data_IF_831346656841
#
_entry.id   IF_831346656841
#
_cell.length_a   1.000
_cell.length_b   1.000
_cell.length_c   1.000
_cell.angle_alpha   90.00
_cell.angle_beta   90.00
_cell.angle_gamma   90.00
#
_symmetry.space_group_name_H-M   'P 1'
#
loop_
_entity.id
_entity.type
_entity.pdbx_description
1 polymer ?
#
# COMPACT_ATOMS: atom_id res chain seq x y z
N UNK A 1 -20.64 -28.71 -12.27
CA UNK A 1 -20.58 -27.34 -11.30
C UNK A 1 -18.53 -27.07 -11.54
N UNK A 2 -17.89 -27.88 -11.39
CA UNK A 2 -16.43 -27.86 -11.88
C UNK A 2 -15.92 -26.48 -13.22
N UNK A 3 -16.63 -26.76 -14.43
CA UNK A 3 -16.45 -25.78 -15.31
C UNK A 3 -16.84 -23.99 -15.13
N UNK A 4 -17.28 -24.08 -13.83
CA UNK A 4 -17.72 -22.97 -13.11
C UNK A 4 -16.62 -22.13 -12.29
N UNK A 5 -16.27 -23.24 -11.76
CA UNK A 5 -15.27 -22.75 -10.33
C UNK A 5 -14.06 -22.61 -11.16
N UNK A 6 -13.40 -23.43 -12.24
CA UNK A 6 -12.31 -22.75 -12.93
C UNK A 6 -12.81 -21.87 -13.89
N UNK A 7 -13.37 -21.50 -14.43
CA UNK A 7 -13.85 -19.84 -14.50
C UNK A 7 -13.44 -19.30 -14.00
N UNK A 8 -14.16 -18.95 -12.80
CA UNK A 8 -14.09 -17.74 -11.52
C UNK A 8 -12.38 -17.76 -11.29
N UNK A 9 -11.74 -18.67 -11.20
CA UNK A 9 -10.57 -18.82 -10.81
C UNK A 9 -9.54 -17.33 -11.65
N UNK A 10 -10.10 -17.39 -13.39
CA UNK A 10 -9.65 -16.46 -13.76
C UNK A 10 -10.38 -14.75 -13.83
N UNK A 11 -11.30 -14.58 -12.93
CA UNK A 11 -11.68 -13.38 -12.61
C UNK A 11 -11.16 -12.73 -11.49
N UNK A 12 -10.07 -13.89 -10.93
CA UNK A 12 -9.34 -13.59 -9.50
C UNK A 12 -7.64 -12.79 -10.35
N UNK A 13 -7.68 -13.03 -11.35
CA UNK A 13 -6.47 -13.18 -11.87
C UNK A 13 -6.55 -11.49 -12.52
N UNK A 14 -7.51 -11.46 -13.34
CA UNK A 14 -8.07 -10.52 -14.11
C UNK A 14 -8.61 -8.88 -12.82
N UNK A 15 -8.92 -9.35 -11.73
CA UNK A 15 -9.04 -8.11 -10.97
C UNK A 15 -7.15 -7.85 -10.46
N UNK A 16 -6.62 -8.54 -10.17
CA UNK A 16 -5.16 -8.53 -9.88
C UNK A 16 -4.33 -7.36 -11.13
N UNK A 17 -4.78 -8.18 -12.09
CA UNK A 17 -3.94 -6.80 -13.67
C UNK A 17 -4.88 -5.62 -13.71
N UNK A 18 -6.26 -5.13 -13.31
CA UNK A 18 -6.80 -4.48 -13.41
C UNK A 18 -5.89 -3.57 -11.71
N UNK A 19 -5.88 -3.71 -10.55
CA UNK A 19 -5.01 -3.65 -9.65
C UNK A 19 -3.38 -2.70 -9.98
N UNK A 20 -2.94 -3.93 -10.66
CA UNK A 20 -1.53 -2.91 -11.33
C UNK A 20 -1.52 -2.31 -12.45
N UNK A 21 -2.92 -2.25 -13.18
CA UNK A 21 -2.88 -0.89 -14.13
C UNK A 21 -2.94 0.04 -13.72
N UNK A 22 -4.14 0.12 -12.93
CA UNK A 22 -4.78 1.22 -12.25
C UNK A 22 -4.35 1.56 -10.35
N UNK A 23 -3.53 0.63 -10.08
CA UNK A 23 -3.31 0.65 -8.86
C UNK A 23 -1.55 1.41 -8.84
N UNK A 24 -0.73 0.92 -9.52
CA UNK A 24 -0.12 0.87 -9.67
C UNK A 24 1.02 1.54 -11.09
N UNK A 25 0.04 2.09 -11.81
CA UNK A 25 0.23 2.96 -13.06
C UNK A 25 0.99 2.39 -13.90
N UNK A 26 0.98 1.01 -14.22
CA UNK A 26 1.41 0.15 -15.26
C UNK A 26 1.01 0.85 -16.58
N UNK A 27 -0.26 0.81 -16.92
CA UNK A 27 -0.89 1.93 -17.71
C UNK A 27 0.04 3.00 -18.23
N UNK A 28 0.84 3.85 -17.44
CA UNK A 28 1.46 4.92 -17.56
C UNK A 28 3.13 5.06 -18.27
N UNK A 29 3.76 3.66 -18.60
CA UNK A 29 4.90 3.88 -18.88
C UNK A 29 4.40 4.30 -20.21
N UNK A 30 5.45 5.51 -20.44
CA UNK A 30 5.46 6.49 -21.97
C UNK A 30 6.78 5.91 -22.42
N UNK A 31 7.58 5.00 -22.47
CA UNK A 31 9.24 5.50 -22.94
C UNK A 31 8.72 4.81 -24.54
N UNK A 32 9.59 5.28 -25.37
CA UNK A 32 9.71 4.21 -26.80
C UNK A 32 10.57 3.20 -26.51
N UNK A 33 11.53 2.62 -25.33
CA UNK A 33 12.83 2.21 -25.18
C UNK A 33 12.31 1.08 -24.30
N UNK A 34 12.66 -0.24 -24.74
CA UNK A 34 11.53 -1.76 -24.51
C UNK A 34 12.31 -2.08 -23.21
N UNK A 35 13.55 -1.64 -22.96
CA UNK A 35 14.10 -1.76 -21.37
C UNK A 35 13.95 -1.07 -20.89
N UNK A 36 13.72 -0.09 -20.74
CA UNK A 36 13.18 1.03 -19.78
C UNK A 36 11.81 0.81 -19.42
N UNK A 37 11.12 0.21 -20.32
CA UNK A 37 9.78 -0.23 -20.12
C UNK A 37 10.04 -1.53 -19.45
N UNK A 38 10.63 -2.30 -19.47
CA UNK A 38 10.82 -3.26 -19.15
C UNK A 38 11.13 -3.50 -17.68
N UNK A 39 12.17 -2.64 -17.13
CA UNK A 39 12.44 -2.53 -16.20
C UNK A 39 11.53 -1.42 -15.16
N UNK A 40 10.74 -0.35 -15.90
CA UNK A 40 9.85 0.03 -15.34
C UNK A 40 8.61 -1.09 -14.33
N UNK A 41 8.41 -1.56 -15.28
CA UNK A 41 7.30 -3.02 -15.10
C UNK A 41 7.68 -3.44 -14.04
N UNK A 42 9.11 -4.10 -14.25
CA UNK A 42 9.32 -5.07 -12.82
C UNK A 42 9.39 -4.23 -11.94
N UNK A 43 9.96 -3.01 -11.46
CA UNK A 43 9.53 -1.81 -10.35
C UNK A 43 8.28 -1.92 -9.72
N UNK A 44 7.47 -1.48 -10.82
CA UNK A 44 5.77 -1.70 -10.03
C UNK A 44 5.38 -3.15 -9.99
N UNK A 45 5.59 -3.98 -10.43
CA UNK A 45 5.94 -5.37 -9.97
C UNK A 45 5.89 -5.92 -8.67
N UNK A 46 7.38 -5.36 -8.44
CA UNK A 46 7.97 -5.35 -6.78
C UNK A 46 7.25 -4.71 -5.77
N UNK A 47 6.75 -3.39 -6.21
CA UNK A 47 6.07 -2.68 -5.65
C UNK A 47 4.41 -3.17 -5.24
N UNK A 48 4.06 -3.90 -5.88
CA UNK A 48 2.73 -4.81 -5.70
C UNK A 48 3.14 -5.58 -4.91
N UNK A 49 3.95 -6.45 -5.18
CA UNK A 49 4.82 -7.66 -4.21
C UNK A 49 4.71 -7.57 -2.97
N UNK A 50 5.42 -5.78 -2.56
CA UNK A 50 5.94 -5.35 -1.40
C UNK A 50 4.90 -5.34 -0.66
N UNK A 51 3.63 -4.35 -1.18
CA UNK A 51 2.04 -3.84 -0.38
C UNK A 51 1.43 -5.82 -0.10
N UNK A 52 1.22 -6.39 -1.20
CA UNK A 52 0.90 -7.47 -0.36
C UNK A 52 1.62 -8.62 0.60
N UNK A 53 2.92 -8.20 0.81
CA UNK A 53 3.40 -8.78 1.69
C UNK A 53 3.31 -8.38 2.74
N UNK A 54 3.62 -6.47 2.94
CA UNK A 54 3.15 -5.97 4.08
C UNK A 54 1.52 -5.75 4.27
N UNK A 55 0.35 -6.68 3.94
CA UNK A 55 -1.20 -6.47 3.89
C UNK A 55 -0.93 -7.52 5.11
N UNK A 56 -0.42 -9.18 4.10
CA UNK A 56 -0.88 -10.25 4.52
C UNK A 56 0.08 -10.70 6.07
N UNK A 57 1.62 -9.72 6.25
CA UNK A 57 2.33 -9.98 7.59
C UNK A 57 1.99 -9.18 8.86
N UNK A 58 1.72 -7.61 8.65
CA UNK A 58 1.45 -6.91 9.40
C UNK A 58 -0.06 -6.39 10.08
N UNK A 59 -1.10 -6.60 8.65
CA UNK A 59 -2.46 -6.30 8.71
C UNK A 59 -3.37 -7.74 9.22
N UNK A 60 -4.78 -7.31 9.61
CA UNK A 60 -5.78 -8.43 10.37
C UNK A 60 -6.32 -8.71 8.66
N UNK A 61 -6.82 -9.56 8.63
CA UNK A 61 -7.93 -10.60 7.42
C UNK A 61 -8.70 -9.75 6.98
N UNK A 62 -9.04 -8.44 7.73
CA UNK A 62 -10.11 -7.39 7.06
C UNK A 62 -9.61 -6.54 5.91
N UNK A 63 -8.41 -6.55 6.22
CA UNK A 63 -7.90 -5.76 5.13
C UNK A 63 -6.91 -6.00 3.97
N UNK A 64 -6.86 -7.54 3.90
CA UNK A 64 -6.10 -8.15 3.04
C UNK A 64 -6.61 -7.83 2.00
N UNK A 65 -8.11 -7.65 1.46
CA UNK A 65 -9.01 -7.25 0.23
C UNK A 65 -9.00 -5.93 -0.15
N UNK A 66 -8.25 -5.35 0.88
CA UNK A 66 -8.42 -3.54 0.43
C UNK A 66 -7.16 -3.53 -0.90
N UNK A 67 -7.35 -2.64 -1.39
CA UNK A 67 -6.22 -2.23 -3.12
C UNK A 67 -5.47 -1.44 -2.47
N UNK A 68 -4.80 -1.30 -3.23
CA UNK A 68 -3.34 0.01 -2.98
C UNK A 68 -4.21 1.40 -2.59
N UNK A 69 -5.04 1.57 -3.56
CA UNK A 69 -5.87 3.14 -3.40
C UNK A 69 -6.43 3.36 -2.07
N UNK A 70 -7.04 2.17 -1.39
CA UNK A 70 -8.12 2.20 -0.08
C UNK A 70 -6.25 2.11 0.52
N UNK A 71 -5.55 1.38 0.42
CA UNK A 71 -4.36 1.15 1.76
C UNK A 71 -3.42 2.85 1.72
N UNK A 72 -3.80 3.11 0.37
CA UNK A 72 -2.78 4.80 0.50
C UNK A 72 -3.95 5.67 1.63
N UNK A 73 -4.57 5.78 1.14
CA UNK A 73 -5.69 6.49 1.89
C UNK A 73 -5.62 6.38 3.73
N UNK A 74 -5.88 5.10 3.99
CA UNK A 74 -5.84 4.77 5.08
C UNK A 74 -4.85 4.59 5.87
N UNK A 75 -3.46 4.50 5.36
CA UNK A 75 -2.40 4.09 5.88
C UNK A 75 -1.14 4.91 5.47
N UNK A 76 -1.15 5.24 4.18
CA UNK A 76 0.10 5.71 3.65
C UNK A 76 0.10 7.54 3.24
N UNK A 77 -0.65 8.03 3.05
CA UNK A 77 -1.36 9.07 2.51
C UNK A 77 -1.88 9.91 3.47
N UNK A 78 -1.78 9.83 5.08
CA UNK A 78 -2.86 10.52 5.60
C UNK A 78 -2.54 11.78 6.21
N UNK A 79 -3.60 12.75 6.63
CA UNK A 79 -3.15 13.89 6.72
C UNK A 79 -2.57 14.22 8.15
N UNK A 80 -1.47 14.77 8.42
CA UNK A 80 -0.70 14.84 9.80
C UNK A 80 0.34 16.14 9.55
N UNK A 81 0.24 16.65 10.68
CA UNK A 81 1.49 17.48 10.71
C UNK A 81 3.16 16.96 11.17
N UNK A 82 4.19 17.23 10.70
CA UNK A 82 5.82 17.25 11.49
C UNK A 82 6.19 17.99 11.68
N UNK A 83 6.26 18.57 13.22
CA UNK A 83 6.64 19.38 13.91
C UNK A 83 8.22 18.81 14.53
N UNK A 84 9.03 19.60 14.40
CA UNK A 84 10.74 19.49 14.99
C UNK A 84 10.59 20.58 16.21
N UNK A 85 11.18 19.91 17.17
CA UNK A 85 11.07 20.62 18.41
C UNK A 85 12.25 19.70 19.40
N UNK A 86 12.96 20.41 19.81
CA UNK A 86 14.00 19.95 21.19
C UNK A 86 14.88 18.46 20.44
N UNK A 87 15.41 18.85 19.50
CA UNK A 87 15.70 17.76 18.24
C UNK A 87 15.09 16.27 18.53
N UNK A 88 13.93 16.59 18.44
CA UNK A 88 12.73 15.84 18.15
C UNK A 88 12.05 15.84 16.73
N UNK A 89 11.87 14.78 15.92
CA UNK A 89 10.63 14.78 14.96
C UNK A 89 9.31 14.30 15.58
N UNK A 90 8.28 14.74 15.47
CA UNK A 90 7.09 14.42 15.83
C UNK A 90 6.25 14.49 14.40
N UNK A 91 5.46 13.59 14.58
CA UNK A 91 3.92 13.36 13.74
C UNK A 91 2.63 13.53 14.37
N UNK A 92 2.37 14.60 13.97
CA UNK A 92 0.98 15.16 14.57
C UNK A 92 -0.26 14.80 14.17
N UNK A 93 -1.18 13.68 13.92
CA UNK A 93 -2.40 13.37 13.15
C UNK A 93 -3.42 13.60 14.38
N UNK A 94 -4.69 13.50 13.47
CA UNK A 94 -6.25 13.41 14.23
C UNK A 94 -6.03 12.71 15.32
N UNK A 95 -6.70 12.79 16.34
CA UNK A 95 -6.93 11.97 17.19
C UNK A 95 -8.38 11.01 16.81
N UNK A 96 -9.29 11.61 16.48
CA UNK A 96 -10.23 10.88 15.91
C UNK A 96 -10.07 10.70 14.37
N UNK A 97 -8.85 10.51 14.00
CA UNK A 97 -8.41 9.58 12.81
C UNK A 97 -9.18 8.11 12.92
N UNK A 98 -10.47 7.95 11.71
CA UNK A 98 -10.80 6.54 12.17
C UNK A 98 -10.26 5.23 12.33
N UNK A 99 -8.60 5.19 11.47
CA UNK A 99 -7.72 3.77 11.69
C UNK A 99 -6.48 4.36 12.40
N UNK A 100 -6.51 5.04 13.83
CA UNK A 100 -5.73 5.61 14.66
C UNK A 100 -4.99 4.11 15.07
N UNK A 101 -5.66 3.53 16.15
CA UNK A 101 -4.96 1.91 16.14
C UNK A 101 -4.24 1.13 15.45
N UNK A 102 -4.79 0.88 14.28
CA UNK A 102 -3.89 0.29 13.18
C UNK A 102 -2.34 1.25 13.03
N UNK A 103 -2.59 2.13 12.19
CA UNK A 103 -1.51 3.54 12.03
C UNK A 103 -0.77 3.03 13.13
N UNK A 104 -1.21 3.79 14.14
CA UNK A 104 0.15 3.65 15.78
C UNK A 104 1.07 2.22 15.29
N UNK A 105 -0.11 0.67 15.29
CA UNK A 105 0.90 -0.33 15.16
C UNK A 105 1.64 -0.65 14.23
N UNK A 106 1.31 -0.20 12.91
CA UNK A 106 1.87 -0.23 11.70
C UNK A 106 3.26 0.34 12.28
N UNK A 107 3.08 1.85 12.41
CA UNK A 107 4.36 2.61 12.81
C UNK A 107 5.52 2.36 13.85
N UNK A 108 4.66 1.88 14.90
CA UNK A 108 6.04 0.88 15.82
C UNK A 108 6.76 -0.44 15.08
N UNK A 109 5.75 -1.24 14.52
CA UNK A 109 6.65 -2.08 13.77
C UNK A 109 7.24 -1.79 12.82
N UNK A 110 7.44 -1.00 12.37
CA UNK A 110 8.18 -0.76 11.07
C UNK A 110 9.25 -0.27 11.45
N UNK A 111 9.70 -0.06 12.81
CA UNK A 111 10.72 0.73 13.75
C UNK A 111 11.75 1.77 12.69
N UNK A 112 10.67 2.79 12.55
CA UNK A 112 11.14 4.45 11.81
C UNK A 112 11.70 5.10 13.40
N UNK A 113 12.79 4.90 13.42
CA UNK A 113 13.98 4.97 14.03
C UNK A 113 14.19 6.65 14.01
N UNK A 114 13.61 7.72 14.09
CA UNK A 114 13.63 9.36 14.73
C UNK A 114 12.38 10.05 14.81
N UNK A 115 11.23 9.38 14.43
CA UNK A 115 9.99 10.33 14.29
C UNK A 115 9.19 9.73 15.87
N UNK A 116 8.91 10.94 17.30
CA UNK A 116 8.17 10.63 18.13
C UNK A 116 6.55 10.81 17.43
N UNK A 117 5.23 9.72 17.92
CA UNK A 117 4.08 10.06 17.36
C UNK A 117 3.66 10.67 18.56
N UNK A 118 3.02 11.61 18.39
CA UNK A 118 1.87 12.26 19.46
C UNK A 118 0.40 12.43 18.76
N UNK A 119 -0.31 12.14 19.83
CA UNK A 119 -1.84 12.10 19.83
C UNK A 119 -2.50 12.93 20.11
#
# INVERSE_FOLDING_TARGET
HKVVHFYRQRGDAENVIKEEKEGFAVENILSADFLANAAIYQMQLLAYNLVQYFKYTNLKKSWWNLRIKQLRFRLINIAGVVVNHARRTILRISVHYKYMETFHRIYHLLCIKRVELLI
#
